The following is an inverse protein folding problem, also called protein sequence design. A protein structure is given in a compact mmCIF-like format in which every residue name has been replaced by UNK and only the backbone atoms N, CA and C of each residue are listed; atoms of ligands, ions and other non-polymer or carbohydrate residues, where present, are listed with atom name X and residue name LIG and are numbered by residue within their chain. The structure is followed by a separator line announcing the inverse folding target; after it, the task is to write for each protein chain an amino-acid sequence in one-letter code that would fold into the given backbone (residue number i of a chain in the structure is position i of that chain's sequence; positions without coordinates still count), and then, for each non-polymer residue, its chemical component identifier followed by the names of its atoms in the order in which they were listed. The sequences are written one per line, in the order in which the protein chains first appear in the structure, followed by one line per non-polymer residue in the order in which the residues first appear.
data_IF_438190357365
#
_entry.id   IF_438190357365
#
_cell.length_a   1.000
_cell.length_b   1.000
_cell.length_c   1.000
_cell.angle_alpha   90.00
_cell.angle_beta   90.00
_cell.angle_gamma   90.00
#
_symmetry.space_group_name_H-M   'P 1'
#
loop_
_entity.id
_entity.type
_entity.pdbx_description
1 polymer ?
#
# COMPACT_ATOMS: atom_id res chain seq x y z
N UNK A 1 -23.83 15.05 31.51
CA UNK A 1 -23.64 13.39 31.71
C UNK A 1 -23.31 13.09 30.52
N UNK A 2 -22.16 12.10 30.23
CA UNK A 2 -21.59 11.39 29.69
C UNK A 2 -21.72 9.92 29.88
N UNK A 3 -22.83 9.28 28.79
CA UNK A 3 -23.07 7.78 29.03
C UNK A 3 -21.23 6.97 28.46
N UNK A 4 -21.07 6.49 29.63
CA UNK A 4 -20.10 5.16 29.60
C UNK A 4 -20.65 4.14 28.59
N UNK A 5 -19.80 3.71 27.26
CA UNK A 5 -20.46 2.68 26.73
C UNK A 5 -19.46 1.80 27.46
N UNK A 6 -19.99 0.17 27.83
CA UNK A 6 -19.49 -1.02 28.46
C UNK A 6 -18.80 -1.74 27.35
N UNK A 7 -17.66 -1.97 27.12
CA UNK A 7 -17.40 -3.00 25.96
C UNK A 7 -16.79 -4.23 26.87
N UNK A 8 -17.73 -5.08 26.80
CA UNK A 8 -17.34 -6.22 27.70
C UNK A 8 -17.06 -6.98 25.97
N UNK A 9 -15.41 -6.90 26.61
CA UNK A 9 -14.37 -7.98 25.81
C UNK A 9 -14.56 -9.10 26.11
N UNK A 10 -15.64 -10.12 25.34
CA UNK A 10 -15.89 -11.49 25.01
C UNK A 10 -14.92 -12.30 25.08
N UNK A 11 -13.71 -12.51 26.27
CA UNK A 11 -12.29 -13.86 26.44
C UNK A 11 -12.65 -14.85 25.64
N UNK A 12 -12.91 -15.31 24.87
CA UNK A 12 -13.11 -16.86 24.30
C UNK A 12 -11.94 -17.28 23.60
N UNK A 13 -11.20 -17.75 24.65
CA UNK A 13 -9.72 -18.39 24.69
C UNK A 13 -10.47 -19.89 24.34
N UNK A 14 -10.61 -20.28 23.47
CA UNK A 14 -10.30 -21.92 23.02
C UNK A 14 -9.04 -22.41 22.57
N UNK A 15 -7.81 -22.84 23.38
CA UNK A 15 -6.92 -23.21 23.29
C UNK A 15 -7.06 -24.61 22.31
N UNK A 16 -6.64 -24.17 21.40
CA UNK A 16 -6.54 -25.33 19.66
C UNK A 16 -5.39 -25.80 20.13
N UNK A 17 -5.22 -26.77 19.56
CA UNK A 17 -3.40 -27.31 19.88
C UNK A 17 -3.16 -26.47 18.84
N UNK A 18 -2.16 -26.24 19.42
CA UNK A 18 -1.10 -24.92 17.99
C UNK A 18 -0.41 -26.01 17.47
N UNK A 19 -0.19 -26.49 16.62
CA UNK A 19 0.49 -27.52 15.40
C UNK A 19 1.54 -25.81 15.06
N UNK A 20 2.25 -26.30 16.47
CA UNK A 20 3.67 -25.44 15.66
C UNK A 20 4.15 -26.04 14.13
N UNK A 21 3.98 -25.44 13.32
CA UNK A 21 4.38 -25.06 11.90
C UNK A 21 6.19 -25.09 11.89
N UNK A 22 6.82 -25.82 11.53
CA UNK A 22 8.09 -25.70 11.78
C UNK A 22 8.47 -24.19 10.27
N UNK A 23 9.44 -23.09 10.97
CA UNK A 23 9.84 -22.12 9.95
C UNK A 23 9.40 -22.05 8.67
N UNK A 24 8.27 -21.57 8.29
CA UNK A 24 8.05 -21.05 7.11
C UNK A 24 8.75 -19.83 6.58
N UNK A 25 8.27 -19.54 5.08
CA UNK A 25 8.79 -18.23 4.64
C UNK A 25 8.05 -18.46 3.40
N UNK A 26 7.57 -17.00 3.26
CA UNK A 26 7.30 -16.72 1.37
C UNK A 26 8.26 -16.07 1.42
N UNK A 27 8.59 -15.63 -0.42
CA UNK A 27 8.74 -14.42 -1.21
C UNK A 27 8.00 -14.05 -2.13
N UNK A 28 7.76 -13.28 -2.21
CA UNK A 28 6.39 -12.74 -3.84
C UNK A 28 7.67 -12.04 -4.15
N UNK A 29 7.43 -11.74 -5.84
CA UNK A 29 8.63 -10.52 -6.59
C UNK A 29 7.46 -10.66 -7.68
N UNK A 30 6.91 -8.96 -7.96
CA UNK A 30 5.68 -8.94 -8.79
C UNK A 30 5.43 -7.70 -9.67
N UNK A 31 4.74 -7.29 -10.65
CA UNK A 31 4.56 -5.68 -11.16
C UNK A 31 2.72 -5.64 -10.74
N UNK A 32 2.85 -4.31 -10.64
CA UNK A 32 1.25 -3.60 -10.62
C UNK A 32 1.51 -3.52 -11.34
N UNK A 33 0.50 -2.83 -12.34
CA UNK A 33 0.05 -2.17 -13.32
C UNK A 33 -1.03 -1.07 -12.68
N UNK A 34 -0.75 0.32 -12.20
CA UNK A 34 -1.52 1.17 -11.97
C UNK A 34 -1.66 2.54 -12.24
N UNK A 35 -2.46 2.55 -12.46
CA UNK A 35 -3.75 3.93 -12.92
C UNK A 35 -3.80 4.77 -11.27
N UNK A 36 -3.22 6.22 -11.78
CA UNK A 36 -3.58 7.55 -10.56
C UNK A 36 -4.63 8.28 -10.92
N UNK A 37 -5.10 8.45 -9.29
CA UNK A 37 -6.32 9.23 -9.54
C UNK A 37 -6.43 10.14 -8.59
N UNK A 38 -7.27 11.03 -8.63
CA UNK A 38 -7.26 12.14 -7.20
C UNK A 38 -6.53 13.54 -7.52
N UNK A 39 -6.32 14.45 -6.48
CA UNK A 39 -5.63 15.95 -6.54
C UNK A 39 -4.22 15.78 -5.39
N UNK A 40 -3.81 16.74 -5.94
CA UNK A 40 -2.10 17.07 -5.27
C UNK A 40 -2.17 18.69 -5.13
N UNK A 41 -1.60 19.59 -4.59
CA UNK A 41 -1.09 21.12 -4.62
C UNK A 41 0.00 21.24 -3.82
N UNK A 42 0.93 21.96 -4.45
CA UNK A 42 1.82 22.51 -3.37
C UNK A 42 1.71 24.14 -3.40
N UNK A 43 1.63 24.38 -2.05
CA UNK A 43 1.34 25.96 -1.91
C UNK A 43 0.70 26.68 -2.97
N UNK A 44 -1.22 25.71 -3.57
CA UNK A 44 -1.26 26.53 -4.36
C UNK A 44 -2.85 25.57 -4.47
N UNK A 45 -3.47 25.68 -5.28
CA UNK A 45 -5.07 25.37 -5.45
C UNK A 45 -5.16 23.56 -5.58
N UNK A 46 -5.48 22.87 -5.38
CA UNK A 46 -5.61 21.31 -5.56
C UNK A 46 -5.63 21.48 -7.24
N UNK A 47 -5.20 20.24 -7.70
CA UNK A 47 -4.70 20.09 -8.93
C UNK A 47 -4.81 18.80 -9.32
N UNK A 48 -5.72 17.64 -10.30
CA UNK A 48 -6.23 16.61 -10.91
C UNK A 48 -4.82 16.11 -11.42
N UNK A 49 -4.72 15.09 -11.03
CA UNK A 49 -3.14 14.41 -11.51
C UNK A 49 -3.38 13.83 -12.98
N UNK A 50 -4.58 13.35 -13.54
CA UNK A 50 -4.99 13.21 -14.63
C UNK A 50 -4.43 14.26 -15.71
N UNK A 51 -5.46 15.21 -15.46
CA UNK A 51 -6.03 16.27 -16.09
C UNK A 51 -5.09 17.55 -16.23
N UNK A 52 -4.46 17.72 -15.36
CA UNK A 52 -3.33 18.79 -14.89
C UNK A 52 -2.30 18.39 -15.19
N UNK A 53 -1.45 17.04 -14.54
CA UNK A 53 -0.32 16.69 -14.61
C UNK A 53 -0.38 15.81 -15.88
N UNK A 54 -1.20 15.33 -16.47
CA UNK A 54 -1.06 14.50 -17.41
C UNK A 54 -0.48 12.71 -17.09
N UNK A 55 -0.55 12.28 -16.01
CA UNK A 55 -0.12 11.02 -15.48
C UNK A 55 -1.46 9.88 -15.93
N UNK A 56 -0.59 8.79 -16.22
CA UNK A 56 -1.49 8.21 -16.82
C UNK A 56 -1.42 6.81 -16.30
N UNK A 57 -1.37 5.97 -17.00
CA UNK A 57 -1.47 4.24 -16.41
C UNK A 57 0.28 4.18 -16.52
N UNK A 58 0.68 3.51 -15.50
CA UNK A 58 2.34 2.81 -15.03
C UNK A 58 1.84 1.78 -14.67
N UNK A 59 3.65 1.10 -15.18
CA UNK A 59 3.67 -0.13 -14.45
C UNK A 59 4.83 -0.31 -13.51
N UNK A 60 4.99 -0.47 -12.38
CA UNK A 60 6.20 -0.70 -11.17
C UNK A 60 6.18 -1.98 -10.80
N UNK A 61 7.42 -2.22 -10.11
CA UNK A 61 7.52 -3.68 -9.01
C UNK A 61 6.88 -3.40 -7.53
N UNK A 62 6.90 -4.84 -7.08
CA UNK A 62 6.82 -4.76 -5.41
C UNK A 62 7.45 -6.21 -5.21
N UNK A 63 7.84 -6.20 -3.58
CA UNK A 63 8.29 -7.23 -3.34
C UNK A 63 8.02 -7.41 -2.00
N UNK A 64 7.68 -8.70 -1.67
CA UNK A 64 7.23 -8.89 -0.14
C UNK A 64 7.65 -10.24 0.36
N UNK A 65 7.94 -10.37 2.08
CA UNK A 65 9.03 -11.58 1.81
C UNK A 65 8.43 -11.79 3.62
N UNK A 66 7.46 -13.28 3.47
CA UNK A 66 7.41 -13.49 5.33
C UNK A 66 8.38 -14.50 5.37
N UNK A 67 8.14 -14.37 6.63
CA UNK A 67 9.24 -15.22 7.75
C UNK A 67 7.85 -15.72 9.08
N UNK A 68 7.66 -16.70 8.97
CA UNK A 68 7.09 -17.16 10.22
C UNK A 68 7.95 -18.24 11.30
N UNK A 69 7.68 -18.26 12.14
CA UNK A 69 8.16 -19.13 13.37
C UNK A 69 7.52 -19.79 14.60
N UNK A 70 7.96 -20.84 15.13
CA UNK A 70 7.30 -21.48 15.85
C UNK A 70 7.10 -21.35 17.44
N UNK A 71 7.26 -19.96 17.62
CA UNK A 71 7.46 -19.15 18.88
C UNK A 71 5.76 -18.89 19.06
N UNK A 72 5.34 -19.27 20.03
CA UNK A 72 3.65 -18.45 20.11
C UNK A 72 3.61 -17.58 20.62
N UNK A 73 4.93 -16.61 21.10
CA UNK A 73 4.57 -15.45 21.72
C UNK A 73 5.77 -14.20 21.02
N UNK A 74 6.35 -14.64 20.01
CA UNK A 74 6.96 -13.95 19.18
C UNK A 74 6.04 -13.37 17.50
N UNK A 75 5.85 -12.54 17.50
CA UNK A 75 5.09 -12.39 16.03
C UNK A 75 5.32 -12.62 14.97
N UNK A 76 4.74 -13.22 13.87
CA UNK A 76 5.87 -13.20 12.40
C UNK A 76 6.49 -11.97 11.80
N UNK A 77 7.18 -11.93 11.29
CA UNK A 77 7.29 -11.20 10.13
C UNK A 77 7.25 -10.88 9.32
N UNK A 78 6.31 -9.64 8.52
CA UNK A 78 6.46 -9.62 7.00
C UNK A 78 7.63 -8.58 6.20
N UNK A 79 8.26 -8.12 5.38
CA UNK A 79 8.65 -7.09 5.25
C UNK A 79 8.27 -6.98 3.55
N UNK A 80 7.67 -5.26 3.01
CA UNK A 80 7.39 -5.32 1.83
C UNK A 80 8.17 -4.10 1.34
N UNK A 81 8.01 -3.80 -0.07
CA UNK A 81 8.30 -2.52 -0.56
C UNK A 81 7.60 -2.27 -1.67
N UNK A 82 7.08 -1.54 -2.19
CA UNK A 82 6.42 -0.74 -3.68
C UNK A 82 6.82 0.63 -3.70
N UNK A 83 6.75 0.08 -5.17
CA UNK A 83 7.28 1.57 -6.08
C UNK A 83 6.58 1.94 -7.02
N UNK A 84 5.71 3.14 -6.78
CA UNK A 84 4.83 3.75 -7.70
C UNK A 84 5.76 5.51 -8.29
N UNK A 85 5.83 5.21 -9.43
CA UNK A 85 6.16 6.32 -10.58
C UNK A 85 5.30 6.88 -11.44
N UNK A 86 5.19 8.25 -11.62
CA UNK A 86 4.55 8.49 -12.66
C UNK A 86 5.22 9.61 -13.25
N UNK A 87 5.41 9.89 -14.84
CA UNK A 87 5.34 11.14 -15.83
C UNK A 87 4.94 11.59 -16.41
N UNK A 88 4.83 12.63 -16.16
CA UNK A 88 3.52 13.36 -17.01
C UNK A 88 3.50 14.78 -18.07
N UNK A 89 3.04 14.52 -19.20
CA UNK A 89 2.97 16.56 -19.80
C UNK A 89 1.42 16.91 -20.12
N UNK A 90 1.43 17.96 -19.85
CA UNK A 90 0.02 19.12 -19.94
C UNK A 90 0.40 20.35 -20.57
N UNK A 91 -0.83 21.01 -21.10
CA UNK A 91 -1.13 22.31 -21.03
C UNK A 91 -2.08 23.00 -19.74
N UNK A 92 -1.63 23.97 -19.53
CA UNK A 92 -2.27 24.42 -18.16
C UNK A 92 -2.15 26.16 -18.32
N UNK A 93 -3.79 26.80 -17.51
CA UNK A 93 -3.57 28.17 -17.77
C UNK A 93 -3.83 28.80 -16.31
N UNK A 94 -3.12 29.33 -15.87
CA UNK A 94 -2.89 29.95 -14.58
C UNK A 94 -3.29 28.89 -13.68
N UNK A 95 -1.87 28.14 -13.52
CA UNK A 95 -1.41 26.98 -12.77
C UNK A 95 -0.42 27.73 -12.00
N UNK A 96 -0.38 27.15 -10.56
CA UNK A 96 0.86 27.95 -9.54
C UNK A 96 1.48 26.15 -9.16
N UNK A 97 2.83 25.83 -8.92
CA UNK A 97 2.66 24.69 -8.63
C UNK A 97 4.52 25.32 -7.25
N UNK A 98 4.45 25.36 -5.90
CA UNK A 98 5.47 25.93 -4.93
C UNK A 98 5.72 27.28 -4.97
N UNK A 99 6.74 27.26 -5.97
CA UNK A 99 7.25 29.19 -5.98
C UNK A 99 7.24 29.05 -7.30
N UNK A 100 6.95 28.97 -8.34
CA UNK A 100 6.35 28.65 -9.69
C UNK A 100 5.05 29.05 -9.44
N UNK A 101 4.69 30.46 -10.12
CA UNK A 101 3.43 31.05 -10.30
C UNK A 101 3.18 31.12 -11.65
N UNK A 102 1.67 31.40 -11.85
CA UNK A 102 1.44 32.06 -13.01
C UNK A 102 1.73 31.19 -14.06
N UNK A 103 2.00 30.18 -14.08
CA UNK A 103 2.19 28.83 -14.99
C UNK A 103 1.01 28.93 -15.88
N UNK A 104 1.50 29.42 -17.80
CA UNK A 104 0.42 29.29 -19.20
C UNK A 104 1.42 28.49 -19.94
N UNK A 105 0.87 27.40 -20.50
CA UNK A 105 1.13 26.71 -21.38
C UNK A 105 1.97 25.54 -21.13
N UNK A 106 2.77 24.45 -21.88
CA UNK A 106 3.79 23.31 -21.22
C UNK A 106 3.88 22.82 -19.88
N UNK A 107 3.78 22.27 -19.54
CA UNK A 107 4.29 21.66 -17.95
C UNK A 107 5.01 20.28 -17.82
N UNK A 108 6.05 19.66 -17.62
CA UNK A 108 6.16 17.91 -17.66
C UNK A 108 5.87 17.92 -15.71
N UNK A 109 5.48 16.84 -15.90
CA UNK A 109 5.27 16.77 -14.12
C UNK A 109 5.89 15.24 -13.79
N UNK A 110 6.15 15.22 -12.53
CA UNK A 110 6.83 13.50 -12.30
C UNK A 110 6.48 13.73 -10.68
N UNK A 111 6.16 12.47 -10.67
CA UNK A 111 5.86 11.59 -9.10
C UNK A 111 6.27 10.85 -8.78
N UNK A 112 6.73 10.31 -7.37
CA UNK A 112 7.14 9.22 -7.31
C UNK A 112 6.56 8.89 -5.79
N UNK A 113 5.84 7.57 -5.56
CA UNK A 113 5.96 7.08 -4.58
C UNK A 113 6.57 5.78 -3.65
N UNK A 114 7.32 5.58 -2.88
CA UNK A 114 7.97 4.36 -2.44
C UNK A 114 7.54 4.04 -1.19
N UNK A 115 7.08 3.23 -0.87
CA UNK A 115 6.64 2.38 0.69
C UNK A 115 7.86 1.50 1.13
N UNK A 116 8.16 1.31 2.26
CA UNK A 116 8.99 0.77 2.71
C UNK A 116 7.81 -0.26 4.11
N UNK A 117 7.46 -1.77 3.94
CA UNK A 117 6.99 -1.79 5.23
C UNK A 117 7.46 -2.79 6.16
N UNK A 118 6.98 -2.68 7.54
CA UNK A 118 7.67 -3.76 8.37
C UNK A 118 6.37 -4.29 9.59
N UNK A 119 5.98 -5.51 8.66
CA UNK A 119 4.53 -5.95 9.43
C UNK A 119 5.43 -6.78 10.41
N UNK A 120 4.45 -7.03 12.13
CA UNK A 120 4.97 -7.77 12.78
C UNK A 120 2.60 -8.09 12.70
N UNK A 121 2.48 -9.37 12.59
CA UNK A 121 1.19 -10.06 12.87
C UNK A 121 1.65 -11.76 13.67
N UNK A 122 -0.05 -11.93 14.15
CA UNK A 122 -0.03 -13.31 14.66
C UNK A 122 -1.21 -14.16 13.98
N UNK A 123 -1.12 -15.17 13.66
CA UNK A 123 -2.03 -16.42 12.88
C UNK A 123 -2.97 -16.23 14.08
N UNK A 124 -4.09 -15.64 13.57
CA UNK A 124 -5.42 -15.69 14.61
C UNK A 124 -6.10 -17.07 13.98
N UNK A 125 -6.36 -17.52 12.98
CA UNK A 125 -6.29 -18.60 12.51
C UNK A 125 -6.09 -19.99 11.57
N UNK A 126 -5.46 -20.79 11.69
CA UNK A 126 -4.95 -21.64 10.77
C UNK A 126 -4.98 -22.69 10.22
N UNK A 127 -6.08 -22.77 9.51
CA UNK A 127 -6.74 -23.96 8.52
C UNK A 127 -6.73 -24.21 7.27
N UNK A 128 -8.29 -24.32 6.80
CA UNK A 128 -8.29 -24.24 5.06
C UNK A 128 -9.10 -22.45 5.18
N UNK A 129 -8.44 -21.85 6.33
CA UNK A 129 -9.20 -20.39 5.82
C UNK A 129 -7.50 -20.45 7.05
N UNK A 130 -7.02 -19.35 7.09
CA UNK A 130 -6.15 -19.00 7.31
C UNK A 130 -6.52 -17.24 8.08
N UNK A 131 -6.31 -16.47 8.97
CA UNK A 131 -6.42 -14.73 9.52
C UNK A 131 -5.71 -14.70 10.18
N UNK A 132 -4.88 -13.09 9.67
CA UNK A 132 -3.77 -12.71 10.65
C UNK A 132 -4.16 -11.77 10.97
N UNK A 133 -3.33 -10.61 11.88
CA UNK A 133 -3.72 -9.51 12.28
C UNK A 133 -2.94 -9.38 13.27
N UNK A 134 -2.02 -8.20 12.83
CA UNK A 134 -0.82 -6.99 13.10
C UNK A 134 -0.97 -5.98 13.10
N UNK A 135 0.13 -5.14 12.71
CA UNK A 135 0.73 -3.46 12.54
C UNK A 135 2.04 -3.93 11.69
N UNK A 136 1.26 -2.69 10.44
CA UNK A 136 2.55 -2.26 9.83
C UNK A 136 2.91 -1.17 10.18
N UNK A 137 4.44 -0.83 10.20
CA UNK A 137 5.14 0.12 10.32
C UNK A 137 5.69 0.36 9.04
N UNK A 138 5.20 1.47 8.30
CA UNK A 138 5.12 1.76 7.05
C UNK A 138 5.92 3.14 7.27
N UNK A 139 7.16 3.36 5.97
CA UNK A 139 8.17 3.94 5.71
C UNK A 139 6.95 4.61 4.21
N UNK A 140 6.82 5.89 4.23
CA UNK A 140 6.41 6.66 2.92
C UNK A 140 7.48 7.82 2.55
N UNK A 141 8.10 7.61 0.97
CA UNK A 141 8.80 8.68 1.05
C UNK A 141 8.37 8.89 -0.74
N UNK A 142 8.31 9.83 -0.86
CA UNK A 142 7.53 10.81 -1.84
C UNK A 142 8.30 12.26 -2.56
N UNK A 143 7.84 12.25 -3.36
CA UNK A 143 8.46 13.73 -4.30
C UNK A 143 7.06 13.43 -5.32
N UNK A 144 6.72 14.99 -5.39
CA UNK A 144 6.00 15.19 -6.74
C UNK A 144 6.75 16.57 -7.42
N UNK A 145 6.98 16.57 -8.40
CA UNK A 145 7.66 18.05 -9.06
C UNK A 145 6.79 18.29 -10.03
N UNK A 146 6.72 19.70 -10.61
CA UNK A 146 6.51 20.31 -11.91
C UNK A 146 7.85 21.37 -12.50
N UNK A 147 8.00 21.16 -13.97
CA UNK A 147 8.95 22.24 -14.82
C UNK A 147 8.16 22.74 -15.34
N UNK A 148 8.50 23.98 -15.80
CA UNK A 148 7.70 24.96 -16.63
C UNK A 148 8.35 26.33 -16.92
N UNK A 149 9.01 26.44 -18.69
CA UNK A 149 9.53 27.44 -18.77
C UNK A 149 11.13 27.66 -18.33
N UNK A 150 11.54 26.11 -17.97
CA UNK A 150 12.83 26.27 -17.18
C UNK A 150 13.42 26.52 -15.96
N UNK A 151 11.94 26.68 -15.62
CA UNK A 151 11.86 26.79 -13.59
C UNK A 151 11.23 25.42 -13.46
N UNK A 152 11.74 24.56 -12.21
CA UNK A 152 11.61 23.59 -11.47
C UNK A 152 11.23 23.68 -9.92
N UNK A 153 10.43 23.39 -9.59
CA UNK A 153 9.86 23.00 -8.11
C UNK A 153 9.16 21.72 -7.94
N UNK A 154 9.54 20.82 -6.56
CA UNK A 154 8.96 20.06 -5.95
C UNK A 154 8.79 19.91 -4.51
N UNK A 155 7.80 19.17 -4.19
CA UNK A 155 7.52 18.82 -2.74
C UNK A 155 8.00 17.23 -2.44
N UNK A 156 9.47 17.46 -1.84
CA UNK A 156 9.43 16.01 -1.24
C UNK A 156 9.10 15.84 0.63
N UNK A 157 8.63 14.51 0.66
CA UNK A 157 8.06 14.26 2.06
C UNK A 157 9.12 13.10 2.14
N UNK A 158 8.80 12.58 3.31
CA UNK A 158 9.15 11.19 4.06
C UNK A 158 8.45 11.12 5.65
N UNK A 159 7.78 9.60 5.42
CA UNK A 159 7.36 9.80 6.98
C UNK A 159 6.90 8.46 7.38
N UNK A 160 7.09 8.03 8.45
CA UNK A 160 6.51 6.85 9.43
C UNK A 160 5.00 7.12 9.41
N UNK A 161 4.20 5.60 9.29
CA UNK A 161 2.99 5.49 10.07
C UNK A 161 2.40 4.14 10.10
N UNK A 162 2.30 3.75 11.50
CA UNK A 162 1.38 2.59 11.85
C UNK A 162 0.20 2.33 11.12
N UNK A 163 -0.04 1.39 10.52
CA UNK A 163 -1.06 0.84 10.00
C UNK A 163 -1.70 -0.75 10.94
N UNK A 164 -3.30 -0.65 10.82
CA UNK A 164 -3.60 -1.96 11.31
C UNK A 164 -3.22 -2.71 10.02
N UNK A 165 -2.98 -4.24 9.97
CA UNK A 165 -2.59 -5.18 9.03
C UNK A 165 -3.71 -6.08 9.48
N UNK A 166 -4.13 -6.80 8.29
CA UNK A 166 -5.22 -7.80 8.51
C UNK A 166 -5.17 -8.54 7.52
N UNK A 167 -5.22 -9.85 7.24
CA UNK A 167 -4.77 -10.78 5.94
C UNK A 167 -5.76 -12.24 6.03
N UNK A 168 -6.74 -12.18 5.29
CA UNK A 168 -7.31 -13.75 5.22
C UNK A 168 -7.51 -14.73 3.94
N UNK A 169 -6.39 -15.38 3.62
CA UNK A 169 -6.34 -16.56 2.84
C UNK A 169 -7.46 -17.68 3.19
N UNK A 170 -8.04 -18.16 2.23
CA UNK A 170 -8.98 -19.11 1.66
C UNK A 170 -8.34 -20.38 0.72
N UNK A 171 -7.72 -21.37 1.54
CA UNK A 171 -7.25 -22.28 0.41
C UNK A 171 -8.19 -23.44 -0.20
N UNK A 172 -8.57 -23.54 -1.22
CA UNK A 172 -9.70 -24.60 -2.13
C UNK A 172 -8.94 -25.89 -1.81
N UNK A 173 -10.08 -26.58 -0.90
CA UNK A 173 -9.34 -28.10 -0.58
C UNK A 173 -9.63 -29.13 -1.42
N UNK A 174 -8.32 -29.50 -1.30
CA UNK A 174 -7.76 -30.92 -2.45
C UNK A 174 -7.41 -29.73 -4.02
N UNK A 175 -7.31 -29.10 -3.88
CA UNK A 175 -6.37 -28.18 -5.11
C UNK A 175 -5.41 -27.19 -4.46
N UNK A 176 -4.43 -26.72 -5.68
CA UNK A 176 -3.33 -25.85 -5.39
C UNK A 176 -3.72 -24.59 -5.28
N UNK A 177 -4.61 -24.01 -5.35
CA UNK A 177 -5.55 -22.99 -5.16
C UNK A 177 -6.04 -22.19 -4.18
N UNK A 178 -5.77 -20.94 -3.75
CA UNK A 178 -6.26 -20.24 -2.67
C UNK A 178 -6.72 -19.11 -3.63
N UNK A 179 -7.58 -17.94 -2.48
CA UNK A 179 -7.62 -16.76 -2.40
C UNK A 179 -7.39 -15.72 -1.15
N UNK A 180 -7.01 -15.14 -1.39
CA UNK A 180 -6.17 -13.66 -0.40
C UNK A 180 -7.03 -12.52 -0.52
N UNK A 181 -7.29 -11.97 0.57
CA UNK A 181 -7.41 -10.62 0.97
C UNK A 181 -6.59 -10.21 1.60
N UNK A 182 -5.15 -8.64 1.85
CA UNK A 182 -4.82 -8.37 2.41
C UNK A 182 -4.96 -7.06 2.11
N UNK A 183 -4.87 -6.59 3.78
CA UNK A 183 -5.14 -4.69 3.54
C UNK A 183 -4.71 -4.33 4.98
N UNK A 184 -4.00 -2.94 4.90
CA UNK A 184 -3.51 -2.24 5.67
C UNK A 184 -4.42 -0.75 6.08
N UNK A 185 -4.18 0.10 6.91
CA UNK A 185 -5.08 1.19 7.38
C UNK A 185 -4.98 1.93 8.22
N UNK A 186 -4.75 3.15 8.27
CA UNK A 186 -4.67 3.99 9.05
C UNK A 186 -5.23 5.12 9.22
N UNK A 187 -6.17 5.76 9.98
CA UNK A 187 -6.71 6.94 10.05
C UNK A 187 -5.90 8.19 11.33
N UNK A 188 -5.43 9.23 11.08
CA UNK A 188 -5.01 9.54 12.16
C UNK A 188 -4.50 10.98 12.32
N UNK A 189 -5.44 12.33 12.83
CA UNK A 189 -5.17 13.23 12.52
C UNK A 189 -5.77 13.98 11.19
N UNK A 190 -4.93 14.56 10.39
CA UNK A 190 -5.02 15.14 9.40
C UNK A 190 -4.36 14.25 7.62
N UNK A 191 -4.30 12.82 8.18
CA UNK A 191 -3.92 11.65 7.25
C UNK A 191 -4.66 10.32 7.23
N UNK A 192 -5.05 9.66 6.28
CA UNK A 192 -5.98 8.73 6.07
C UNK A 192 -5.33 7.90 4.82
N UNK A 193 -4.84 6.85 5.33
CA UNK A 193 -4.42 5.94 4.46
C UNK A 193 -4.84 4.73 4.86
N UNK A 194 -4.90 3.49 3.39
CA UNK A 194 -5.35 2.67 3.85
C UNK A 194 -4.62 2.00 1.59
N UNK A 195 -4.78 0.55 2.24
CA UNK A 195 -3.90 -0.32 1.04
C UNK A 195 -4.89 -1.73 0.54
N UNK A 196 -5.47 -2.12 -0.02
CA UNK A 196 -6.04 -3.85 -0.34
C UNK A 196 -5.57 -4.55 -1.24
N UNK A 197 -5.51 -5.28 -1.13
CA UNK A 197 -4.88 -6.51 -2.19
C UNK A 197 -5.91 -7.51 -2.23
N UNK A 198 -6.53 -8.45 -3.30
CA UNK A 198 -7.32 -9.16 -3.56
C UNK A 198 -6.81 -10.46 -4.59
N UNK A 199 -6.28 -11.46 -4.15
CA UNK A 199 -5.81 -12.16 -5.34
C UNK A 199 -6.22 -13.44 -5.41
N UNK A 200 -5.86 -14.26 -6.58
CA UNK A 200 -6.05 -15.67 -6.80
C UNK A 200 -4.42 -16.00 -6.73
N UNK A 201 -4.47 -17.10 -5.99
CA UNK A 201 -3.01 -17.96 -5.67
C UNK A 201 -3.03 -19.23 -6.38
N UNK A 202 -2.06 -20.13 -7.29
CA UNK A 202 -1.53 -21.01 -7.93
C UNK A 202 -0.25 -22.17 -7.40
N UNK A 203 -0.12 -22.50 -6.45
CA UNK A 203 1.49 -23.51 -6.18
C UNK A 203 1.74 -24.25 -7.44
N UNK A 204 2.46 -24.33 -8.14
CA UNK A 204 3.08 -25.52 -8.95
C UNK A 204 3.66 -26.19 -8.41
N UNK A 205 5.03 -26.33 -8.19
CA UNK A 205 5.74 -27.05 -7.35
C UNK A 205 6.63 -26.79 -6.89
N UNK A 206 7.48 -27.32 -5.50
CA UNK A 206 8.49 -27.16 -4.73
C UNK A 206 8.03 -25.65 -4.27
N UNK A 207 7.10 -25.47 -4.03
CA UNK A 207 6.76 -23.90 -3.17
C UNK A 207 6.67 -22.74 -4.30
N UNK A 208 7.17 -23.29 -5.69
CA UNK A 208 6.74 -22.18 -6.87
C UNK A 208 5.45 -21.74 -7.18
N UNK A 209 4.79 -20.83 -6.81
CA UNK A 209 3.76 -20.56 -7.70
C UNK A 209 3.68 -19.11 -8.32
N UNK A 210 2.39 -19.21 -8.63
CA UNK A 210 2.06 -17.34 -9.27
C UNK A 210 0.82 -17.04 -8.50
N UNK A 211 0.87 -16.02 -8.46
CA UNK A 211 -0.06 -14.81 -7.97
C UNK A 211 -0.65 -13.83 -8.55
N UNK A 212 -2.13 -13.13 -9.04
CA UNK A 212 -2.96 -12.52 -9.64
C UNK A 212 -3.71 -11.66 -9.16
N UNK A 213 -4.08 -10.68 -9.14
CA UNK A 213 -5.20 -10.01 -8.45
C UNK A 213 -5.19 -8.18 -8.41
N UNK A 214 -5.68 -7.18 -7.85
CA UNK A 214 -6.03 -6.53 -8.00
C UNK A 214 -5.80 -5.89 -6.32
N UNK A 215 -5.14 -4.77 -6.71
CA UNK A 215 -4.23 -3.51 -5.62
C UNK A 215 -5.27 -2.27 -6.11
N UNK A 216 -5.33 -1.92 -4.64
CA UNK A 216 -5.72 -0.16 -4.70
C UNK A 216 -5.04 0.07 -2.90
N UNK A 217 -4.43 1.36 -3.71
CA UNK A 217 -3.69 2.04 -2.73
C UNK A 217 -4.15 3.69 -2.33
N UNK A 218 -4.64 3.98 -1.37
CA UNK A 218 -5.21 5.41 -0.80
C UNK A 218 -4.56 6.20 -0.22
N UNK A 219 -4.23 7.86 -0.38
CA UNK A 219 -3.62 8.37 0.64
C UNK A 219 -4.49 9.71 0.43
N UNK A 220 -4.96 9.98 1.36
CA UNK A 220 -5.29 11.86 1.79
C UNK A 220 -4.97 12.22 3.19
N UNK A 221 -4.05 13.13 2.93
CA UNK A 221 -3.47 14.08 3.78
C UNK A 221 -3.21 15.46 3.44
N UNK A 222 -3.46 16.42 4.55
CA UNK A 222 -3.80 18.00 4.44
C UNK A 222 -2.67 18.81 4.47
N UNK A 223 -1.54 17.82 5.01
CA UNK A 223 0.33 18.31 5.33
C UNK A 223 1.12 17.08 5.45
N UNK A 224 1.60 16.61 3.93
CA UNK A 224 2.83 16.16 4.20
C UNK A 224 3.69 16.30 4.06
N UNK A 225 4.37 17.62 4.12
CA UNK A 225 5.23 18.46 4.26
C UNK A 225 4.62 19.88 3.97
N UNK A 226 4.93 21.09 4.22
CA UNK A 226 4.85 22.51 4.27
C UNK A 226 4.60 22.61 3.00
N UNK A 227 2.80 22.82 3.50
CA UNK A 227 1.68 23.52 2.10
C UNK A 227 1.14 22.19 0.98
N UNK A 228 1.91 20.97 0.85
CA UNK A 228 1.51 20.17 0.02
C UNK A 228 0.52 19.17 0.58
N UNK A 229 -0.38 19.27 0.21
CA UNK A 229 -1.50 18.38 -0.30
C UNK A 229 -1.68 17.25 -0.76
N UNK A 230 -2.11 16.05 -0.43
CA UNK A 230 -2.53 15.32 -1.40
C UNK A 230 -3.43 14.41 -1.06
N UNK A 231 -4.46 14.10 -1.69
CA UNK A 231 -5.55 13.03 -2.09
C UNK A 231 -5.68 12.23 -3.24
N UNK A 232 -5.02 11.23 -3.20
CA UNK A 232 -4.51 10.08 -4.10
C UNK A 232 -5.04 9.09 -3.94
N UNK A 233 -5.13 8.07 -5.19
CA UNK A 233 -5.29 6.91 -5.22
C UNK A 233 -4.73 6.05 -6.44
N UNK A 234 -4.18 4.93 -6.33
CA UNK A 234 -3.66 4.16 -7.04
C UNK A 234 -4.24 2.87 -7.39
N UNK A 235 -4.28 2.25 -8.41
CA UNK A 235 -5.29 1.01 -8.36
C UNK A 235 -5.54 -0.08 -9.84
N UNK A 236 -4.83 -1.54 -9.45
CA UNK A 236 -5.42 -1.41 -11.14
C UNK A 236 -4.54 -3.33 -10.55
N UNK A 237 -4.62 -4.25 -11.99
CA UNK A 237 -4.31 -5.44 -11.38
C UNK A 237 -2.27 -5.28 -11.37
N UNK A 238 -2.21 -7.16 -10.97
CA UNK A 238 -1.15 -7.05 -10.71
C UNK A 238 -0.63 -8.79 -10.62
N UNK A 239 0.33 -8.83 -10.99
CA UNK A 239 0.83 -10.60 -10.71
C UNK A 239 2.12 -10.48 -10.46
N UNK A 240 2.62 -11.84 -9.68
CA UNK A 240 3.55 -11.53 -8.82
C UNK A 240 3.90 -13.35 -9.09
N UNK A 241 5.63 -13.54 -9.16
CA UNK A 241 5.82 -15.14 -8.70
C UNK A 241 6.04 -15.46 -7.46
N UNK A 242 5.70 -16.55 -6.62
CA UNK A 242 5.76 -16.84 -5.25
C UNK A 242 6.52 -17.41 -5.16
N UNK A 243 7.21 -18.01 -3.77
CA UNK A 243 7.99 -19.13 -3.20
C UNK A 243 7.84 -19.08 -2.05
N UNK A 244 7.13 -20.08 -1.78
CA UNK A 244 6.75 -20.94 -0.44
C UNK A 244 7.89 -21.82 0.46
N UNK A 245 8.61 -21.85 1.23
CA UNK A 245 9.78 -23.01 1.61
C UNK A 245 9.79 -23.18 3.19
#
# INVERSE_FOLDING_TARGET
MPTIINITLFTLLTLSPIHADMTGGEVSLGFFNHDPSGNASYKSTASNLEETFGFSEEQDMFFNAYLEHPFPLLPNVKLGYTTLSHGGSSSVEDFTWGDIGNINGHINSSMSLDMTDVTLYYEVFDNWVEVDAGITLRYFSGDMGVSAAGAYDSADFSIWAPLLYGKARFNVPATDLSFQLEANAISYWDMTAYDYELSARYTLVMGIGLEAGYKAFHLDSDDLVDGFHADIDFSGPYAAAIWDF
#
